data_IF_492518149254
#
_entry.id   IF_492518149254
#
_cell.length_a   1.000
_cell.length_b   1.000
_cell.length_c   1.000
_cell.angle_alpha   90.00
_cell.angle_beta   90.00
_cell.angle_gamma   90.00
#
_symmetry.space_group_name_H-M   'P 1'
#
loop_
_entity.id
_entity.type
_entity.pdbx_description
1 polymer ?
#
# COMPACT_ATOMS: atom_id res chain seq x y z
N UNK A 1 13.08 3.55 15.39
CA UNK A 1 12.53 3.62 13.94
C UNK A 1 13.28 3.72 12.79
N UNK A 2 12.68 3.67 11.81
CA UNK A 2 14.30 4.05 10.59
C UNK A 2 14.02 4.82 9.64
N UNK A 3 14.84 5.39 9.51
CA UNK A 3 15.25 6.65 8.71
C UNK A 3 14.27 6.48 7.21
N UNK A 4 13.91 7.44 6.58
CA UNK A 4 12.85 7.36 5.22
C UNK A 4 13.73 7.15 4.38
N UNK A 5 13.87 6.07 3.48
CA UNK A 5 14.53 5.42 2.25
C UNK A 5 13.86 5.30 1.19
N UNK A 6 14.57 5.25 -0.04
CA UNK A 6 13.63 5.12 -1.42
C UNK A 6 15.12 4.49 -2.14
N UNK A 7 14.61 3.49 -2.70
CA UNK A 7 15.92 2.89 -3.40
C UNK A 7 15.43 2.81 -4.98
N UNK A 8 15.40 2.88 -5.60
CA UNK A 8 15.09 2.52 -7.51
C UNK A 8 15.60 1.40 -8.10
N UNK A 9 14.92 0.90 -8.99
CA UNK A 9 15.76 -0.04 -10.10
C UNK A 9 15.14 -0.19 -11.04
N UNK A 10 15.07 -0.50 -12.52
CA UNK A 10 14.16 -0.81 -13.32
C UNK A 10 14.75 -2.18 -13.80
N UNK A 11 13.31 -2.76 -13.82
CA UNK A 11 13.04 -4.17 -13.86
C UNK A 11 11.75 -4.00 -14.79
N UNK A 12 11.98 -5.05 -16.17
CA UNK A 12 11.33 -5.33 -16.68
C UNK A 12 10.64 -3.95 -17.74
N UNK A 13 11.26 -2.87 -17.42
CA UNK A 13 10.56 -1.59 -18.36
C UNK A 13 10.25 -0.99 -17.53
N UNK A 14 9.56 -1.38 -16.36
CA UNK A 14 9.28 -0.20 -15.16
C UNK A 14 10.23 0.16 -13.98
N UNK A 15 10.17 1.37 -13.91
CA UNK A 15 10.74 1.93 -12.55
C UNK A 15 10.34 1.56 -11.44
N UNK A 16 10.72 0.37 -10.65
CA UNK A 16 10.67 0.08 -9.45
C UNK A 16 10.85 0.65 -8.28
N UNK A 17 10.20 1.04 -7.57
CA UNK A 17 11.17 2.05 -6.25
C UNK A 17 10.53 1.96 -5.07
N UNK A 18 11.01 1.44 -4.31
CA UNK A 18 11.33 0.85 -2.38
C UNK A 18 11.26 1.88 -1.97
N UNK A 19 10.03 1.93 -1.08
CA UNK A 19 9.84 2.89 -0.25
C UNK A 19 10.30 2.33 1.14
N UNK A 20 11.14 2.53 2.80
CA UNK A 20 11.48 1.87 3.57
C UNK A 20 11.78 3.26 4.82
N UNK A 21 10.84 2.76 6.03
CA UNK A 21 11.08 3.53 6.98
C UNK A 21 9.82 4.44 7.14
N UNK A 22 9.45 5.92 7.79
CA UNK A 22 8.56 6.91 8.22
C UNK A 22 8.55 7.47 7.12
N UNK A 23 7.27 7.63 6.74
CA UNK A 23 6.89 9.08 5.75
C UNK A 23 6.42 10.42 6.85
N UNK A 24 7.36 11.13 7.60
CA UNK A 24 6.73 12.51 8.02
C UNK A 24 7.32 13.63 7.86
N UNK A 25 7.52 14.68 8.61
CA UNK A 25 8.12 16.03 8.47
C UNK A 25 9.61 15.60 7.49
N UNK A 26 10.45 15.00 7.94
CA UNK A 26 12.00 14.46 7.99
C UNK A 26 12.04 13.92 6.20
N UNK A 27 11.36 13.42 6.40
CA UNK A 27 11.03 12.52 4.69
C UNK A 27 11.15 13.69 3.37
N UNK A 28 12.06 13.02 3.11
CA UNK A 28 12.93 13.47 1.42
C UNK A 28 12.55 13.11 0.34
N UNK A 29 12.19 13.62 -0.18
CA UNK A 29 11.77 12.99 -1.82
C UNK A 29 12.40 13.84 -3.20
N UNK A 30 13.43 14.91 -2.35
CA UNK A 30 14.38 15.61 -3.09
C UNK A 30 15.30 14.42 -3.79
N UNK A 31 15.14 14.49 -5.10
CA UNK A 31 16.18 14.14 -6.26
C UNK A 31 15.49 12.82 -6.59
N UNK A 32 14.01 12.33 -5.99
CA UNK A 32 13.35 10.78 -5.65
C UNK A 32 12.72 11.14 -7.47
N UNK A 33 13.31 11.48 -8.29
CA UNK A 33 12.67 12.05 -9.96
C UNK A 33 12.07 10.23 -10.23
N UNK A 34 10.74 10.25 -11.26
CA UNK A 34 10.59 9.17 -12.02
C UNK A 34 11.23 8.92 -13.20
N UNK A 35 12.32 10.00 -13.82
CA UNK A 35 12.70 10.41 -15.29
C UNK A 35 11.77 9.86 -16.54
N UNK A 36 12.03 9.20 -17.28
CA UNK A 36 10.41 9.38 -19.01
C UNK A 36 9.66 7.40 -18.24
N UNK A 37 9.87 7.23 -17.22
CA UNK A 37 9.08 6.10 -16.90
C UNK A 37 7.79 6.02 -17.31
N UNK A 38 7.24 5.11 -18.02
CA UNK A 38 5.88 4.68 -18.91
C UNK A 38 5.19 3.83 -17.49
N UNK A 39 5.86 3.26 -17.17
CA UNK A 39 5.49 1.98 -16.04
C UNK A 39 6.20 2.57 -14.90
N UNK A 40 5.59 2.74 -13.59
CA UNK A 40 6.56 3.16 -12.06
C UNK A 40 5.85 2.31 -11.05
N UNK A 41 6.00 1.22 -10.23
CA UNK A 41 5.73 0.41 -9.08
C UNK A 41 6.41 1.16 -8.05
N UNK A 42 5.41 1.36 -7.22
CA UNK A 42 5.48 1.87 -5.68
C UNK A 42 5.50 0.29 -4.57
N UNK A 43 6.69 0.26 -4.20
CA UNK A 43 6.80 -0.90 -3.32
C UNK A 43 6.56 -0.48 -1.89
N UNK A 44 5.98 -0.28 -1.10
CA UNK A 44 5.67 0.35 0.09
C UNK A 44 5.74 -0.79 1.51
N UNK A 45 5.78 -2.11 1.24
CA UNK A 45 6.30 -3.24 1.83
C UNK A 45 6.85 -2.79 3.73
N UNK A 46 8.20 -1.70 3.24
CA UNK A 46 8.66 -0.86 3.98
C UNK A 46 8.58 -0.11 4.74
N UNK A 47 7.25 0.19 4.53
CA UNK A 47 6.55 1.54 5.20
C UNK A 47 6.03 1.07 6.22
N UNK A 48 6.83 2.27 7.68
CA UNK A 48 6.22 1.82 8.71
C UNK A 48 5.39 2.52 9.34
N UNK A 49 5.18 3.69 9.00
CA UNK A 49 4.51 4.82 9.23
C UNK A 49 4.59 6.12 8.62
N UNK A 50 3.77 6.87 8.47
CA UNK A 50 2.56 8.30 7.83
C UNK A 50 2.25 9.31 8.80
N UNK A 51 2.66 10.38 8.56
CA UNK A 51 1.70 11.26 9.24
C UNK A 51 1.15 12.25 8.17
N UNK A 52 0.45 13.52 8.52
CA UNK A 52 0.13 14.25 7.99
C UNK A 52 1.39 15.13 7.23
N UNK A 53 2.12 15.37 7.72
CA UNK A 53 3.45 15.88 6.83
C UNK A 53 3.72 14.96 5.67
N UNK A 54 3.96 13.73 6.06
CA UNK A 54 4.15 13.01 5.10
C UNK A 54 3.50 12.63 4.09
N UNK A 55 2.15 12.69 4.13
CA UNK A 55 1.28 12.96 3.53
C UNK A 55 1.26 14.10 2.22
N UNK A 56 1.48 15.07 2.75
CA UNK A 56 1.80 16.48 2.01
C UNK A 56 2.74 16.60 1.05
N UNK A 57 3.75 16.00 1.17
CA UNK A 57 5.12 15.79 0.67
C UNK A 57 5.17 14.24 -0.57
N UNK A 58 4.06 13.62 0.15
CA UNK A 58 3.95 12.21 -1.06
C UNK A 58 3.22 12.58 -1.90
N UNK A 59 2.03 13.29 -1.64
CA UNK A 59 0.71 14.17 -2.75
C UNK A 59 1.74 14.87 -3.63
N UNK A 60 2.29 15.86 -2.98
CA UNK A 60 3.23 16.76 -4.00
C UNK A 60 4.14 16.03 -5.00
N UNK A 61 5.19 15.34 -3.88
CA UNK A 61 5.94 14.48 -4.95
C UNK A 61 5.22 13.51 -6.11
N UNK A 62 4.65 12.56 -5.74
CA UNK A 62 3.76 11.37 -6.82
C UNK A 62 2.77 12.49 -7.85
N UNK A 63 2.60 13.48 -7.91
CA UNK A 63 2.38 14.43 -9.01
C UNK A 63 3.15 14.86 -10.01
N UNK A 64 4.63 14.35 -9.77
CA UNK A 64 5.36 15.30 -10.56
C UNK A 64 5.67 13.68 -11.25
N UNK A 65 5.01 12.56 -10.76
CA UNK A 65 4.91 11.37 -12.21
C UNK A 65 4.50 12.12 -13.27
N UNK A 66 5.12 11.55 -14.95
CA UNK A 66 4.91 11.77 -15.78
C UNK A 66 3.63 11.34 -16.12
N UNK A 67 2.61 12.20 -17.03
CA UNK A 67 0.98 12.30 -16.56
C UNK A 67 0.68 10.88 -17.63
N UNK A 68 0.94 10.37 -18.63
CA UNK A 68 0.74 9.11 -19.53
C UNK A 68 1.77 7.98 -18.75
N UNK A 69 2.01 7.94 -17.32
CA UNK A 69 2.82 6.63 -16.82
C UNK A 69 1.62 5.55 -16.05
N UNK A 70 1.40 4.80 -16.19
CA UNK A 70 0.55 3.58 -15.15
C UNK A 70 1.90 3.54 -14.08
N UNK A 71 0.77 3.90 -12.45
CA UNK A 71 1.25 4.02 -11.19
C UNK A 71 1.06 2.63 -10.98
N UNK A 72 1.74 1.91 -10.14
CA UNK A 72 1.33 0.65 -9.58
C UNK A 72 1.49 0.89 -7.75
N UNK A 73 0.59 1.07 -7.12
CA UNK A 73 1.54 0.48 -5.45
C UNK A 73 1.36 -0.70 -5.04
N UNK A 74 2.49 -1.42 -4.50
CA UNK A 74 2.12 -2.74 -4.23
C UNK A 74 3.20 -2.94 -3.22
N UNK A 75 2.45 -4.15 -2.29
CA UNK A 75 2.59 -4.45 -1.01
C UNK A 75 2.13 -3.71 0.14
N UNK A 76 0.92 -3.01 -0.13
CA UNK A 76 0.66 -1.67 1.06
C UNK A 76 0.41 -2.31 2.22
N UNK A 77 1.00 -1.58 3.18
CA UNK A 77 0.96 -1.83 4.49
C UNK A 77 -0.35 -0.91 4.74
N UNK A 78 -1.42 -1.69 6.06
CA UNK A 78 -2.35 -0.92 6.43
C UNK A 78 -2.05 0.57 6.84
N UNK A 79 -1.31 1.01 7.32
CA UNK A 79 -0.85 2.63 7.41
C UNK A 79 -1.28 3.25 5.92
N UNK A 80 -0.95 2.77 5.09
CA UNK A 80 -1.18 3.20 3.65
C UNK A 80 -2.45 3.19 2.76
N UNK A 81 -3.35 1.68 3.42
CA UNK A 81 -4.39 1.86 2.72
C UNK A 81 -5.35 2.60 3.48
N UNK A 82 -5.05 3.10 4.49
CA UNK A 82 -5.97 3.75 5.42
C UNK A 82 -6.11 5.39 4.34
N UNK A 83 -4.57 6.30 4.47
CA UNK A 83 -4.21 7.08 3.57
C UNK A 83 -4.92 6.72 1.85
N UNK A 84 -4.97 6.25 1.27
CA UNK A 84 -5.90 5.34 -0.14
C UNK A 84 -7.44 6.19 -0.01
N UNK A 85 -7.70 5.57 1.36
CA UNK A 85 -9.21 5.23 1.61
C UNK A 85 -9.89 6.71 2.09
N UNK A 86 -8.73 7.64 3.25
CA UNK A 86 -8.97 9.00 3.34
C UNK A 86 -8.94 10.11 3.07
N UNK A 87 -7.60 10.15 2.21
CA UNK A 87 -7.32 11.30 1.80
C UNK A 87 -6.59 11.28 0.10
N UNK A 88 -7.44 12.62 -0.50
CA UNK A 88 -7.89 12.70 -2.36
C UNK A 88 -6.45 12.71 -2.39
N UNK A 89 -6.10 12.13 -3.48
CA UNK A 89 -4.87 12.38 -4.21
C UNK A 89 -3.72 11.62 -3.86
N UNK A 90 -3.34 10.79 -3.01
CA UNK A 90 -3.12 9.79 -2.03
C UNK A 90 -2.39 8.76 -3.01
N UNK A 91 -3.47 8.23 -3.43
CA UNK A 91 -3.30 7.18 -4.88
C UNK A 91 -4.14 8.71 -6.01
N UNK A 92 -3.08 8.42 -6.88
CA UNK A 92 -3.20 9.31 -8.19
C UNK A 92 -4.11 8.09 -9.29
N UNK A 93 -5.22 9.51 -10.05
CA UNK A 93 -5.94 8.94 -10.89
C UNK A 93 -5.55 7.84 -11.81
N UNK A 94 -4.32 7.87 -12.17
CA UNK A 94 -3.52 7.00 -13.15
C UNK A 94 -2.99 5.59 -12.70
N UNK A 95 -3.32 5.66 -11.01
CA UNK A 95 -2.84 4.93 -10.14
C UNK A 95 -3.80 3.59 -9.58
N UNK A 96 -3.17 2.40 -9.51
CA UNK A 96 -4.07 1.22 -9.16
C UNK A 96 -2.96 0.43 -7.96
N UNK A 97 -3.73 -0.35 -7.56
CA UNK A 97 -3.04 -1.22 -5.94
C UNK A 97 -3.15 -2.40 -6.85
N UNK A 98 -1.87 -3.27 -6.72
CA UNK A 98 -1.45 -4.46 -7.19
C UNK A 98 -1.83 -5.06 -5.73
N UNK A 99 -1.57 -4.67 -4.50
CA UNK A 99 -1.66 -5.46 -3.37
C UNK A 99 -1.43 -4.89 -2.19
N UNK A 100 -2.01 -5.03 -1.26
CA UNK A 100 -1.95 -5.05 0.36
C UNK A 100 -2.36 -5.95 1.11
N UNK A 101 -1.72 -5.46 2.41
CA UNK A 101 -1.78 -6.14 3.66
C UNK A 101 -3.59 -5.65 4.65
N UNK A 102 -3.88 -7.19 4.84
CA UNK A 102 -5.09 -7.42 5.66
C UNK A 102 -5.07 -7.47 6.98
N UNK A 103 -5.01 -7.11 8.10
CA UNK A 103 -5.10 -7.24 9.30
C UNK A 103 -5.67 -8.22 9.81
N UNK A 104 -5.40 -9.62 10.41
CA UNK A 104 -6.15 -10.35 11.27
C UNK A 104 -6.25 -10.46 12.76
N UNK A 105 -6.86 -10.63 13.06
CA UNK A 105 -6.96 -10.64 14.73
C UNK A 105 -7.13 -12.12 15.51
N UNK A 106 -6.43 -13.03 16.28
CA UNK A 106 -6.81 -14.00 16.92
C UNK A 106 -7.28 -13.54 18.25
N UNK A 107 -8.84 -13.81 18.86
CA UNK A 107 -9.38 -13.59 19.87
C UNK A 107 -8.30 -14.48 21.09
N UNK A 108 -8.10 -15.35 21.41
CA UNK A 108 -7.54 -16.36 22.04
C UNK A 108 -6.12 -15.78 22.21
N UNK A 109 -5.09 -15.63 21.64
CA UNK A 109 -3.94 -15.80 21.81
C UNK A 109 -3.52 -13.41 21.71
N UNK A 110 -4.68 -12.86 21.19
CA UNK A 110 -4.32 -11.39 21.09
C UNK A 110 -3.31 -11.00 20.12
N UNK A 111 -2.93 -11.90 19.44
CA UNK A 111 -2.28 -11.78 17.87
C UNK A 111 -2.65 -11.16 17.04
N UNK A 112 -1.83 -10.43 16.31
CA UNK A 112 -2.28 -9.82 15.05
C UNK A 112 -1.39 -10.80 13.55
N UNK A 113 -2.37 -10.70 12.36
CA UNK A 113 -1.52 -11.26 11.76
C UNK A 113 -1.78 -10.04 10.05
N UNK A 114 -0.81 -10.28 9.65
CA UNK A 114 -0.87 -9.31 8.48
C UNK A 114 -0.89 -10.50 6.76
N UNK A 115 -2.24 -10.70 6.62
CA UNK A 115 -2.39 -10.92 5.26
C UNK A 115 -2.13 -10.17 3.72
N UNK A 116 -1.41 -10.96 2.93
CA UNK A 116 -1.74 -10.00 1.82
C UNK A 116 -1.91 -10.38 0.50
N UNK A 117 -3.12 -9.11 0.07
CA UNK A 117 -3.94 -9.27 -0.80
C UNK A 117 -3.72 -9.11 -2.17
N UNK A 118 -3.41 -10.05 -3.18
CA UNK A 118 -3.31 -9.83 -4.16
C UNK A 118 -4.45 -9.37 -5.43
N UNK A 119 -4.44 -8.75 -6.46
CA UNK A 119 -5.32 -8.41 -7.66
C UNK A 119 -4.79 -9.47 -8.07
N UNK A 120 -6.22 -10.20 -8.47
CA UNK A 120 -7.04 -11.52 -9.17
C UNK A 120 -6.67 -12.86 -8.65
N UNK A 121 -6.11 -12.49 -7.57
CA UNK A 121 -6.43 -13.54 -6.28
C UNK A 121 -7.23 -13.71 -4.95
N UNK A 122 -7.28 -12.45 -3.72
CA UNK A 122 -8.09 -12.02 -2.98
C UNK A 122 -8.81 -11.11 -3.60
N UNK A 123 -8.81 -10.39 -4.67
CA UNK A 123 -10.09 -9.44 -4.77
C UNK A 123 -9.62 -9.11 -6.37
N UNK A 124 -10.39 -8.35 -6.85
CA UNK A 124 -10.93 -7.99 -8.43
C UNK A 124 -11.09 -6.49 -8.52
N UNK A 125 -10.89 -5.62 -9.96
CA UNK A 125 -11.30 -4.64 -10.31
C UNK A 125 -12.58 -4.56 -9.93
N UNK A 126 -13.19 -3.63 -9.50
CA UNK A 126 -15.07 -3.51 -9.30
C UNK A 126 -15.48 -3.55 -7.63
N UNK A 127 -14.44 -4.18 -6.83
CA UNK A 127 -14.61 -4.64 -5.57
C UNK A 127 -14.96 -5.73 -5.19
N UNK A 128 -15.16 -6.92 -5.85
CA UNK A 128 -14.98 -8.23 -6.01
C UNK A 128 -14.06 -8.25 -4.36
N UNK A 129 -14.21 -9.09 -3.42
CA UNK A 129 -13.18 -9.39 -2.48
C UNK A 129 -13.52 -10.59 -1.94
N UNK A 130 -12.24 -11.64 -2.42
CA UNK A 130 -12.39 -12.87 -2.36
C UNK A 130 -11.44 -13.38 -0.91
N UNK A 131 -11.45 -13.37 0.23
CA UNK A 131 -10.63 -13.33 1.15
C UNK A 131 -10.53 -14.71 1.83
N UNK A 132 -8.80 -15.68 1.40
CA UNK A 132 -8.86 -16.77 2.49
C UNK A 132 -9.52 -17.34 2.81
N UNK A 133 -10.13 -18.70 2.67
CA UNK A 133 -11.00 -19.22 3.90
C UNK A 133 -10.56 -19.64 5.02
N UNK A 134 -9.43 -19.72 5.19
CA UNK A 134 -8.85 -20.30 6.77
C UNK A 134 -7.31 -19.59 7.11
N UNK A 135 -7.50 -18.40 7.16
CA UNK A 135 -6.41 -17.97 8.07
C UNK A 135 -6.52 -18.42 9.42
N UNK A 136 -5.80 -19.37 9.56
CA UNK A 136 -5.31 -19.61 11.35
C UNK A 136 -4.52 -19.38 11.93
N UNK A 137 -4.35 -19.00 13.43
CA UNK A 137 -3.36 -18.23 14.45
C UNK A 137 -2.11 -19.24 14.18
N UNK A 138 -0.83 -19.31 14.24
CA UNK A 138 0.25 -19.70 14.13
C UNK A 138 0.49 -20.47 15.79
N UNK A 139 0.01 -19.59 16.82
CA UNK A 139 0.34 -20.16 17.90
C UNK A 139 -1.15 -20.82 18.97
N UNK A 140 -1.77 -20.73 18.53
CA UNK A 140 -3.10 -21.33 19.01
C UNK A 140 -4.13 -22.32 17.86
N UNK A 141 -3.90 -22.11 16.23
CA UNK A 141 -4.10 -22.92 15.71
C UNK A 141 -5.48 -22.51 15.00
N UNK A 142 -6.22 -21.64 16.44
CA UNK A 142 -8.00 -21.16 15.89
C UNK A 142 -7.84 -20.15 14.75
N UNK A 143 -9.00 -20.11 14.43
CA UNK A 143 -9.30 -19.02 13.47
C UNK A 143 -9.13 -17.84 13.65
N UNK A 144 -8.48 -16.74 12.94
CA UNK A 144 -8.24 -15.47 12.98
C UNK A 144 -9.46 -14.45 12.34
N UNK A 145 -9.88 -13.63 12.62
CA UNK A 145 -10.99 -12.90 11.83
C UNK A 145 -10.48 -11.56 11.56
N UNK A 146 -10.95 -11.00 10.09
CA UNK A 146 -10.58 -9.65 9.99
C UNK A 146 -11.03 -8.33 10.87
N UNK A 147 -9.58 -7.83 11.12
CA UNK A 147 -9.74 -6.98 12.22
C UNK A 147 -9.93 -5.51 11.38
N UNK A 148 -10.71 -5.20 10.30
CA UNK A 148 -10.78 -4.01 10.08
C UNK A 148 -12.56 -4.00 9.69
N UNK A 149 -12.99 -2.91 9.39
CA UNK A 149 -14.35 -2.62 8.97
C UNK A 149 -14.56 -2.92 7.04
N UNK A 150 -14.73 -3.96 6.82
CA UNK A 150 -14.07 -4.22 5.21
C UNK A 150 -15.15 -2.88 4.23
N UNK A 151 -16.52 -2.49 4.49
CA UNK A 151 -16.80 -1.88 3.69
C UNK A 151 -16.16 -0.39 4.10
N UNK A 152 -15.18 -0.21 4.81
CA UNK A 152 -14.86 1.28 4.60
C UNK A 152 -13.08 1.04 4.08
N UNK A 153 -12.67 -0.63 4.88
CA UNK A 153 -10.88 -0.77 4.51
C UNK A 153 -11.42 -1.15 2.54
N UNK A 154 -12.37 -1.54 2.24
CA UNK A 154 -11.79 -1.94 0.81
C UNK A 154 -12.59 -0.93 0.07
N UNK A 155 -13.01 0.61 0.11
CA UNK A 155 -13.58 1.10 -0.57
C UNK A 155 -13.23 1.54 -1.55
N UNK A 156 -11.66 1.83 -1.92
CA UNK A 156 -10.81 1.84 -2.41
C UNK A 156 -10.87 1.11 -3.77
N UNK A 157 -11.10 -0.36 -3.30
CA UNK A 157 -11.71 -1.10 -4.70
C UNK A 157 -12.78 -0.60 -5.75
N UNK A 158 -13.44 0.32 -5.38
CA UNK A 158 -14.38 0.92 -5.88
C UNK A 158 -14.00 2.15 -6.91
N UNK A 159 -12.61 2.73 -6.74
CA UNK A 159 -12.06 3.58 -7.18
C UNK A 159 -11.27 3.58 -8.88
N UNK A 160 -11.68 2.28 -9.20
CA UNK A 160 -10.92 1.96 -10.53
C UNK A 160 -11.94 1.71 -11.08
#
# INVERSE_FOLDING_TARGET
MGEFNVNKKEDGGALVMTFAGQIDEDANFSGVDFGSASSIVLDLDKVASINSCGIREWIKWIRTAPSGSAITYRNCPKVIVDQINMVAGFLPDNGTVESFYVPYYCEESGNEKMILFRKGVEFKDGGEVLPPGDVKCDESGEEMEMDVIEAKYFKFLQKG
#
